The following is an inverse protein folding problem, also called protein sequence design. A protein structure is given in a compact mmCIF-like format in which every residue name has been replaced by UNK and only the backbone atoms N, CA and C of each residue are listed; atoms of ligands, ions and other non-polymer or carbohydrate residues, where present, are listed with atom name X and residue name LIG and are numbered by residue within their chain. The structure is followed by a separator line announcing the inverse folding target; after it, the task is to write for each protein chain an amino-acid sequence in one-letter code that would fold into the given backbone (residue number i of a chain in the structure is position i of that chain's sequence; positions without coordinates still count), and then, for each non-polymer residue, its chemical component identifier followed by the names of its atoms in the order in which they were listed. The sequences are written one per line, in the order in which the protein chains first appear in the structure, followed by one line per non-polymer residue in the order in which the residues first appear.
data_IF_408604741131
#
_entry.id   IF_408604741131
#
_cell.length_a   1.000
_cell.length_b   1.000
_cell.length_c   1.000
_cell.angle_alpha   90.00
_cell.angle_beta   90.00
_cell.angle_gamma   90.00
#
_symmetry.space_group_name_H-M   'P 1'
#
loop_
_entity.id
_entity.type
_entity.pdbx_description
1 polymer ?
#
# COMPACT_ATOMS: atom_id res chain seq x y z
N UNK A 1 29.57 -20.04 31.11
CA UNK A 1 28.20 -19.93 30.26
C UNK A 1 27.18 -19.22 31.53
N UNK A 2 27.49 -18.76 31.69
CA UNK A 2 26.47 -17.76 33.57
C UNK A 2 26.62 -15.89 33.19
N UNK A 3 27.41 -16.02 32.17
CA UNK A 3 27.61 -14.47 32.17
C UNK A 3 26.03 -13.64 31.66
N UNK A 4 24.86 -13.92 31.41
CA UNK A 4 23.69 -13.74 30.23
C UNK A 4 22.90 -13.51 31.68
N UNK A 5 22.63 -14.95 32.65
CA UNK A 5 22.14 -14.83 33.77
C UNK A 5 22.19 -13.90 34.88
N UNK A 6 23.77 -14.14 35.33
CA UNK A 6 24.02 -12.76 35.92
C UNK A 6 23.77 -11.44 35.41
N UNK A 7 23.53 -10.99 34.27
CA UNK A 7 23.19 -9.61 34.23
C UNK A 7 21.99 -9.78 34.52
N UNK A 8 20.81 -10.56 33.67
CA UNK A 8 19.75 -10.65 34.27
C UNK A 8 19.28 -10.38 35.83
N UNK A 9 20.15 -11.15 36.71
CA UNK A 9 19.96 -10.72 38.16
C UNK A 9 20.42 -9.57 38.34
N UNK A 10 21.43 -8.93 37.94
CA UNK A 10 21.59 -7.45 38.13
C UNK A 10 20.33 -6.64 37.46
N UNK A 11 19.77 -6.64 36.72
CA UNK A 11 18.77 -6.38 36.26
C UNK A 11 17.34 -6.30 37.16
N UNK A 12 17.30 -7.45 37.41
CA UNK A 12 16.15 -7.62 38.45
C UNK A 12 16.51 -6.59 40.08
N UNK A 13 17.50 -6.77 40.51
CA UNK A 13 18.05 -5.83 41.34
C UNK A 13 18.39 -4.65 41.45
N UNK A 14 18.53 -4.28 40.41
CA UNK A 14 18.04 -2.74 40.15
C UNK A 14 16.55 -1.84 39.96
N UNK A 15 15.98 -2.94 39.34
CA UNK A 15 14.58 -2.65 39.48
C UNK A 15 13.95 -2.80 40.58
N UNK A 16 14.60 -3.38 41.69
CA UNK A 16 14.08 -4.01 43.10
C UNK A 16 14.44 -2.43 43.96
N UNK A 17 15.70 -2.18 43.75
CA UNK A 17 16.74 -1.21 44.28
C UNK A 17 15.97 0.37 43.75
N UNK A 18 14.73 0.35 43.12
CA UNK A 18 13.64 1.43 42.24
C UNK A 18 13.77 1.92 41.07
N UNK A 19 15.22 1.43 40.37
CA UNK A 19 14.91 1.70 38.71
C UNK A 19 14.09 1.55 38.33
N UNK A 20 13.95 2.10 36.50
CA UNK A 20 12.95 1.41 35.82
C UNK A 20 13.29 0.68 35.35
N UNK A 21 12.49 -0.32 34.81
CA UNK A 21 13.14 -1.42 34.01
C UNK A 21 13.54 -1.27 32.40
N UNK A 22 12.77 -0.24 32.55
CA UNK A 22 13.17 0.13 30.74
C UNK A 22 14.83 0.18 30.78
N UNK A 23 14.98 1.54 31.75
CA UNK A 23 16.76 1.79 32.37
C UNK A 23 17.36 0.60 32.42
N UNK A 24 16.39 -0.05 33.71
CA UNK A 24 18.00 -1.51 33.83
C UNK A 24 18.15 -2.26 32.81
N UNK A 25 17.63 -2.74 31.77
CA UNK A 25 17.87 -3.52 30.29
C UNK A 25 17.96 -2.92 29.31
N UNK A 26 17.72 -1.39 29.66
CA UNK A 26 18.78 -0.63 27.92
C UNK A 26 20.47 -0.52 29.37
N UNK A 27 20.91 -0.41 30.37
CA UNK A 27 22.30 -0.70 30.99
C UNK A 27 22.67 -1.88 31.03
N UNK A 28 21.71 -3.30 30.99
CA UNK A 28 22.54 -4.32 30.61
C UNK A 28 22.45 -4.95 29.22
N UNK A 29 21.88 -4.24 28.14
CA UNK A 29 22.52 -4.10 26.86
C UNK A 29 24.06 -3.54 26.51
N UNK A 30 23.89 -2.34 26.75
CA UNK A 30 24.97 -1.42 26.74
C UNK A 30 26.37 -1.92 27.38
N UNK A 31 26.38 -2.30 28.46
CA UNK A 31 27.39 -3.22 29.43
C UNK A 31 27.65 -4.78 28.59
N UNK A 32 26.44 -5.49 27.82
CA UNK A 32 27.09 -6.70 27.17
C UNK A 32 27.47 -6.18 25.96
N UNK A 33 27.16 -5.01 25.45
CA UNK A 33 27.78 -4.28 23.90
C UNK A 33 27.40 -5.78 22.72
N UNK A 34 26.35 -6.54 23.05
CA UNK A 34 25.95 -7.35 21.81
C UNK A 34 24.83 -6.78 20.96
N UNK A 35 25.00 -6.29 20.05
CA UNK A 35 24.00 -5.73 19.08
C UNK A 35 23.05 -6.36 18.93
N UNK A 36 22.42 -7.80 19.30
CA UNK A 36 21.43 -8.34 19.15
C UNK A 36 20.73 -8.21 20.30
N UNK A 37 21.13 -8.02 21.69
CA UNK A 37 21.23 -7.59 22.96
C UNK A 37 20.31 -6.39 23.29
N UNK A 38 20.63 -5.26 22.15
CA UNK A 38 19.94 -3.89 22.42
C UNK A 38 18.73 -4.06 21.75
N UNK A 39 19.05 -4.99 20.47
CA UNK A 39 17.77 -4.83 19.68
C UNK A 39 16.75 -5.77 20.18
N UNK A 40 16.71 -6.71 20.86
CA UNK A 40 16.01 -7.17 21.95
C UNK A 40 15.54 -6.38 23.16
N UNK A 41 16.13 -5.28 23.44
CA UNK A 41 15.66 -4.75 25.09
C UNK A 41 15.10 -3.61 24.67
N UNK A 42 15.27 -3.24 23.12
CA UNK A 42 14.56 -2.02 22.48
C UNK A 42 13.13 -2.22 22.13
N UNK A 43 13.12 -3.95 21.55
CA UNK A 43 11.40 -4.23 21.87
C UNK A 43 10.83 -4.70 22.81
N UNK A 44 11.43 -4.80 23.95
CA UNK A 44 10.80 -5.16 25.17
C UNK A 44 10.32 -3.97 25.82
N UNK A 45 11.36 -2.71 25.37
CA UNK A 45 10.77 -1.29 26.47
C UNK A 45 9.57 -0.69 25.62
N UNK A 46 9.92 -0.88 24.07
CA UNK A 46 8.93 -0.27 22.99
C UNK A 46 7.56 -1.36 23.75
N UNK A 47 7.82 -2.31 23.89
CA UNK A 47 6.13 -3.04 24.45
C UNK A 47 5.31 -2.85 25.59
N UNK A 48 6.64 -2.65 26.08
CA UNK A 48 6.06 -1.52 27.92
C UNK A 48 6.02 -0.28 27.44
N UNK A 49 6.24 0.81 27.26
CA UNK A 49 5.93 1.80 26.88
C UNK A 49 4.79 2.36 26.21
N UNK A 50 4.22 1.42 25.37
CA UNK A 50 3.45 1.49 24.57
C UNK A 50 1.63 1.44 25.37
N UNK A 51 1.64 0.72 26.37
CA UNK A 51 0.02 0.63 27.11
C UNK A 51 -1.10 0.29 26.41
N UNK A 52 -1.15 0.42 24.79
CA UNK A 52 -2.14 -0.14 24.05
C UNK A 52 -1.37 -1.33 23.92
N UNK A 53 -2.33 -2.90 23.95
CA UNK A 53 -1.50 -4.04 23.20
C UNK A 53 -0.83 -3.72 22.05
N UNK A 54 0.27 -4.32 21.46
CA UNK A 54 0.69 -4.82 20.21
C UNK A 54 -0.23 -5.59 19.60
N UNK A 55 -1.10 -5.99 20.31
CA UNK A 55 -2.09 -6.84 19.50
C UNK A 55 -3.35 -5.72 18.75
N UNK A 56 -3.39 -4.66 19.87
CA UNK A 56 -4.27 -3.88 18.95
C UNK A 56 -3.54 -2.84 17.66
N UNK A 57 -2.43 -2.83 17.57
CA UNK A 57 -1.88 -2.07 16.79
C UNK A 57 -2.13 -3.14 15.50
N UNK A 58 -1.47 -4.57 16.07
CA UNK A 58 -1.74 -5.36 14.69
C UNK A 58 -2.86 -5.52 14.17
N UNK A 59 -3.84 -5.64 15.15
CA UNK A 59 -5.37 -5.52 14.33
C UNK A 59 -5.94 -4.62 13.53
N UNK A 60 -5.57 -3.67 14.30
CA UNK A 60 -5.69 -2.21 13.47
C UNK A 60 -4.66 -2.34 11.94
N UNK A 61 -3.20 -2.77 11.99
CA UNK A 61 -2.74 -3.02 11.05
C UNK A 61 -3.45 -4.53 9.76
N UNK A 62 -3.46 -5.30 10.39
CA UNK A 62 -4.35 -6.47 9.68
C UNK A 62 -5.59 -6.26 8.78
N UNK A 63 -6.58 -5.55 9.55
CA UNK A 63 -7.59 -5.04 8.70
C UNK A 63 -7.88 -4.15 7.79
N UNK A 64 -6.42 -3.24 8.04
CA UNK A 64 -5.76 -1.86 6.77
C UNK A 64 -5.38 -3.07 5.32
N UNK A 65 -4.58 -3.93 6.01
CA UNK A 65 -4.39 -5.07 5.06
C UNK A 65 -4.94 -5.69 3.86
N UNK A 66 -5.70 -5.92 4.87
CA UNK A 66 -7.18 -6.40 4.06
C UNK A 66 -8.22 -5.58 2.91
N UNK A 67 -8.01 -4.30 3.32
CA UNK A 67 -8.96 -3.45 2.77
C UNK A 67 -8.04 -2.66 2.04
N UNK A 68 -6.44 -3.14 1.76
CA UNK A 68 -5.76 -2.33 1.16
C UNK A 68 -5.71 -3.67 -0.33
N UNK A 69 -5.46 -4.87 0.46
CA UNK A 69 -5.83 -6.08 -1.05
C UNK A 69 -7.16 -5.98 -1.53
N UNK A 70 -8.30 -5.55 -1.19
CA UNK A 70 -9.45 -5.45 -1.82
C UNK A 70 -8.93 -4.27 -2.90
N UNK A 71 -8.85 -3.59 -2.05
CA UNK A 71 -8.62 -1.81 -3.22
C UNK A 71 -7.93 -2.20 -4.35
N UNK A 72 -6.51 -2.83 -4.22
CA UNK A 72 -6.00 -3.26 -5.64
C UNK A 72 -6.53 -4.15 -6.29
N UNK A 73 -7.36 -5.09 -5.78
CA UNK A 73 -8.19 -6.15 -6.45
C UNK A 73 -9.26 -5.31 -7.42
N UNK A 74 -9.83 -4.01 -6.79
CA UNK A 74 -10.53 -2.99 -7.50
C UNK A 74 -10.22 -2.96 -8.36
N UNK A 75 -8.94 -1.72 -8.35
CA UNK A 75 -7.94 -0.79 -8.98
C UNK A 75 -7.88 -1.68 -10.53
N UNK A 76 -7.66 -2.75 -10.32
CA UNK A 76 -7.14 -4.00 -11.35
C UNK A 76 -8.33 -3.90 -12.28
N UNK A 77 -9.89 -4.59 -11.34
CA UNK A 77 -10.62 -4.56 -12.18
C UNK A 77 -11.52 -2.85 -12.98
N UNK A 78 -10.41 -1.46 -12.10
CA UNK A 78 -11.28 -0.29 -12.88
C UNK A 78 -10.42 0.02 -13.84
N UNK A 79 -9.25 -0.84 -14.39
CA UNK A 79 -8.12 -0.66 -15.47
C UNK A 79 -9.26 -1.36 -16.83
N UNK A 80 -9.78 -2.54 -16.40
CA UNK A 80 -10.22 -3.02 -17.81
C UNK A 80 -11.57 -2.33 -18.25
N UNK A 81 -12.32 -1.36 -17.69
CA UNK A 81 -13.17 -0.06 -19.06
C UNK A 81 -12.03 0.34 -19.43
N UNK A 82 -11.27 0.81 -18.99
CA UNK A 82 -10.56 1.52 -19.53
C UNK A 82 -9.83 1.05 -21.27
N UNK A 83 -9.51 -0.35 -21.19
CA UNK A 83 -8.75 -0.94 -21.77
C UNK A 83 -9.70 -1.42 -23.08
N UNK A 84 -10.87 -1.00 -22.58
CA UNK A 84 -12.59 -1.94 -23.78
C UNK A 84 -12.52 -0.53 -24.40
N UNK A 85 -12.59 0.65 -24.18
CA UNK A 85 -12.44 2.13 -24.89
C UNK A 85 -12.12 1.94 -26.45
N UNK A 86 -10.56 1.01 -26.51
CA UNK A 86 -9.75 1.13 -27.63
C UNK A 86 -9.98 0.80 -28.58
N UNK A 87 -10.91 -1.09 -28.61
CA UNK A 87 -11.57 -1.86 -29.58
C UNK A 87 -12.97 -0.74 -29.84
N UNK A 88 -13.68 -0.19 -28.91
CA UNK A 88 -14.66 0.30 -28.87
C UNK A 88 -14.67 1.82 -29.99
N UNK A 89 -13.52 2.23 -29.44
CA UNK A 89 -13.19 3.71 -30.51
C UNK A 89 -13.08 3.09 -31.98
N UNK A 90 -12.00 2.22 -32.12
CA UNK A 90 -11.53 1.55 -33.36
C UNK A 90 -12.35 0.92 -34.32
N UNK A 91 -13.28 -0.02 -33.76
CA UNK A 91 -14.12 -0.60 -34.66
C UNK A 91 -15.39 0.35 -34.70
N UNK A 92 -16.36 0.23 -33.44
CA UNK A 92 -17.75 1.16 -33.74
C UNK A 92 -17.27 2.34 -34.43
N UNK A 93 -16.52 4.01 -33.78
CA UNK A 93 -16.58 4.94 -34.42
C UNK A 93 -15.89 4.85 -35.69
N UNK A 94 -15.44 4.46 -36.46
CA UNK A 94 -15.06 4.43 -37.76
C UNK A 94 -16.84 3.50 -38.32
N UNK A 95 -17.41 2.85 -37.95
CA UNK A 95 -18.66 2.25 -38.52
C UNK A 95 -19.41 3.21 -38.34
N UNK A 96 -19.89 3.73 -37.66
CA UNK A 96 -20.68 4.99 -37.24
C UNK A 96 -20.67 6.29 -37.84
N UNK A 97 -19.31 6.46 -38.65
CA UNK A 97 -18.98 7.53 -39.55
C UNK A 97 -19.36 7.31 -41.14
N UNK A 98 -18.98 5.76 -41.26
CA UNK A 98 -19.63 5.43 -42.71
C UNK A 98 -20.86 5.47 -43.06
N UNK A 99 -21.75 5.37 -41.52
CA UNK A 99 -23.16 5.13 -41.72
C UNK A 99 -23.75 6.61 -41.94
N UNK A 100 -23.71 7.47 -41.21
CA UNK A 100 -23.57 8.85 -40.79
C UNK A 100 -23.16 9.76 -42.26
N UNK A 101 -22.17 9.63 -42.82
CA UNK A 101 -21.64 10.85 -43.79
C UNK A 101 -21.95 9.69 -44.96
N UNK A 102 -21.71 8.62 -45.00
CA UNK A 102 -21.92 7.70 -46.69
C UNK A 102 -23.08 8.16 -46.98
N UNK A 103 -24.10 8.25 -46.42
CA UNK A 103 -25.07 8.79 -47.31
C UNK A 103 -25.60 10.18 -47.62
N UNK A 104 -24.55 11.50 -46.57
CA UNK A 104 -24.59 12.62 -46.97
C UNK A 104 -23.73 12.78 -48.05
N UNK A 105 -22.22 12.09 -47.99
CA UNK A 105 -21.26 12.60 -49.02
C UNK A 105 -21.98 11.88 -50.70
N UNK A 106 -23.03 10.87 -50.52
CA UNK A 106 -23.56 10.85 -51.56
C UNK A 106 -24.45 11.43 -52.06
N UNK A 107 -25.42 11.94 -51.28
CA UNK A 107 -26.09 13.23 -51.23
C UNK A 107 -25.67 14.54 -52.06
N UNK A 108 -24.58 14.49 -51.53
CA UNK A 108 -23.45 16.12 -52.05
C UNK A 108 -23.07 16.04 -53.14
N UNK A 109 -22.42 14.76 -54.04
CA UNK A 109 -22.14 14.18 -54.70
C UNK A 109 -23.10 14.25 -56.16
N UNK A 110 -24.46 13.87 -55.91
CA UNK A 110 -25.42 13.98 -56.34
C UNK A 110 -26.16 15.20 -56.13
N UNK A 111 -25.98 16.22 -55.56
CA UNK A 111 -26.67 17.75 -55.27
C UNK A 111 -26.28 18.30 -56.54
N UNK A 112 -26.75 19.57 -56.78
CA UNK A 112 -26.02 20.47 -57.74
C UNK A 112 -25.13 21.97 -57.11
N UNK A 113 -25.21 21.35 -55.91
CA UNK A 113 -23.78 21.97 -54.88
C UNK A 113 -22.76 21.46 -55.71
N UNK A 114 -22.59 20.11 -55.64
CA UNK A 114 -21.32 19.32 -55.63
C UNK A 114 -20.53 19.79 -57.31
N UNK A 115 -21.53 19.44 -57.95
CA UNK A 115 -20.85 20.20 -59.35
C UNK A 115 -20.63 21.19 -59.41
N UNK A 116 -20.57 22.71 -58.72
CA UNK A 116 -20.15 23.81 -58.70
C UNK A 116 -19.18 23.95 -57.61
N UNK A 117 -18.91 23.11 -56.65
CA UNK A 117 -17.33 22.42 -56.08
C UNK A 117 -16.52 21.75 -56.76
N UNK A 118 -16.94 20.95 -58.03
CA UNK A 118 -16.05 20.20 -58.32
C UNK A 118 -15.66 20.58 -60.09
N UNK A 119 -16.09 21.73 -60.16
CA UNK A 119 -15.33 22.66 -61.45
C UNK A 119 -14.33 23.56 -60.60
#
# INVERSE_FOLDING_TARGET
DNDLALEFGRVIQEVRLGKLRREALRDMADRLGVPEMTSFVAAVVQSEQLGVSMAKVLRIQSDQMRVRRRQMAEEEAHRAPIKMIFPIGLLIFPSLLIILLGPAAMLLLRSPLGAILGA
#
